data_IF_278495714801
#
_entry.id   IF_278495714801
#
_cell.length_a   1.000
_cell.length_b   1.000
_cell.length_c   1.000
_cell.angle_alpha   90.00
_cell.angle_beta   90.00
_cell.angle_gamma   90.00
#
_symmetry.space_group_name_H-M   'P 1'
#
loop_
_entity.id
_entity.type
_entity.pdbx_description
1 polymer ?
#
# COMPACT_ATOMS: atom_id res chain seq x y z
N UNK A 1 -15.40 29.29 -18.07
CA UNK A 1 -13.86 29.17 -16.70
C UNK A 1 -13.86 27.93 -16.47
N UNK A 2 -13.15 26.82 -16.92
CA UNK A 2 -13.06 24.76 -16.68
C UNK A 2 -11.99 24.90 -15.24
N UNK A 3 -12.43 24.84 -14.61
CA UNK A 3 -11.99 24.35 -13.47
C UNK A 3 -11.14 22.78 -13.51
N UNK A 4 -9.85 22.40 -14.05
CA UNK A 4 -9.32 21.01 -13.89
C UNK A 4 -9.05 21.12 -12.59
N UNK A 5 -10.17 20.75 -11.90
CA UNK A 5 -9.71 20.03 -10.57
C UNK A 5 -8.17 18.69 -10.77
N UNK A 6 -7.25 19.02 -10.82
CA UNK A 6 -6.42 17.80 -10.48
C UNK A 6 -6.12 17.15 -9.17
N UNK A 7 -7.21 16.29 -8.77
CA UNK A 7 -7.02 15.52 -7.54
C UNK A 7 -5.94 15.07 -7.45
N UNK A 8 -4.97 15.59 -6.37
CA UNK A 8 -3.90 14.94 -5.94
C UNK A 8 -4.30 13.15 -5.66
N UNK A 9 -3.52 12.36 -6.37
CA UNK A 9 -3.86 10.84 -6.11
C UNK A 9 -3.49 10.90 -4.28
N UNK A 10 -4.61 9.92 -3.63
CA UNK A 10 -4.27 9.91 -2.28
C UNK A 10 -3.41 8.70 -2.38
N UNK A 11 -2.18 9.13 -1.70
CA UNK A 11 -1.31 8.31 -1.58
C UNK A 11 -1.46 7.30 -0.07
N UNK A 12 -0.95 6.07 -0.05
CA UNK A 12 -0.91 4.98 1.07
C UNK A 12 -0.53 5.11 2.00
N UNK A 13 -1.36 5.45 3.26
CA UNK A 13 -0.46 5.59 4.92
C UNK A 13 -0.13 4.19 5.42
N UNK A 14 0.77 3.86 5.66
CA UNK A 14 1.32 2.91 6.19
C UNK A 14 1.92 2.62 7.62
N UNK A 15 1.82 1.13 8.46
CA UNK A 15 2.66 0.87 9.31
C UNK A 15 3.03 -0.38 9.29
N UNK A 16 3.95 -0.70 9.99
CA UNK A 16 4.95 -2.00 10.16
C UNK A 16 5.67 -2.32 11.54
N UNK A 17 6.27 -3.10 11.82
CA UNK A 17 6.45 -3.35 13.12
C UNK A 17 8.73 -3.16 12.46
N UNK A 18 9.25 -3.75 11.26
CA UNK A 18 9.52 -3.24 10.70
C UNK A 18 9.68 -2.83 9.48
N UNK A 19 10.90 -1.87 9.18
CA UNK A 19 10.62 -0.91 7.42
C UNK A 19 12.24 -1.44 7.28
N UNK A 20 12.91 -1.58 6.18
CA UNK A 20 14.14 -1.16 5.37
C UNK A 20 13.81 -0.36 4.25
N UNK A 21 14.04 0.72 3.40
CA UNK A 21 13.70 1.87 2.67
C UNK A 21 15.22 1.95 1.72
N UNK A 22 14.92 1.65 0.63
CA UNK A 22 16.30 2.20 -0.20
C UNK A 22 15.82 2.94 -1.83
N UNK A 23 16.55 3.81 -1.93
CA UNK A 23 16.39 4.70 -2.83
C UNK A 23 16.88 4.46 -4.55
N UNK A 24 16.42 4.30 -5.63
CA UNK A 24 17.05 3.49 -6.65
C UNK A 24 16.45 4.33 -7.85
N UNK A 25 17.05 5.16 -9.11
CA UNK A 25 16.75 5.90 -9.51
C UNK A 25 15.50 6.67 -9.46
N UNK A 26 15.55 7.45 -8.20
CA UNK A 26 14.40 8.27 -7.79
C UNK A 26 13.02 7.93 -6.89
N UNK A 27 13.05 6.34 -7.67
CA UNK A 27 12.14 5.54 -6.95
C UNK A 27 12.24 5.06 -5.51
N UNK A 28 11.68 5.39 -4.15
CA UNK A 28 12.28 5.06 -3.42
C UNK A 28 10.76 3.28 -2.78
N UNK A 29 11.53 2.18 -2.36
CA UNK A 29 11.07 1.19 -2.19
C UNK A 29 11.13 0.93 -1.03
N UNK A 30 10.17 0.52 -0.35
CA UNK A 30 10.20 -0.04 1.16
C UNK A 30 9.74 -1.54 1.61
N UNK A 31 10.70 -2.16 2.25
CA UNK A 31 10.08 -3.36 2.60
C UNK A 31 9.44 -3.43 4.11
N UNK A 32 8.60 -3.59 4.66
CA UNK A 32 7.85 -3.70 5.58
C UNK A 32 7.41 -5.31 5.87
N UNK A 33 7.66 -5.29 6.88
CA UNK A 33 7.89 -6.71 7.70
C UNK A 33 6.77 -6.56 8.88
N UNK A 34 5.54 -7.66 9.24
CA UNK A 34 5.07 -7.47 10.29
C UNK A 34 3.90 -6.86 10.67
N UNK A 35 3.29 -7.60 10.79
CA UNK A 35 1.73 -6.50 10.89
C UNK A 35 1.58 -5.27 9.59
N UNK A 36 1.85 -6.01 8.87
CA UNK A 36 1.50 -4.15 7.68
C UNK A 36 0.63 -4.10 7.71
N UNK A 37 0.28 -2.59 7.74
CA UNK A 37 -1.15 -2.10 7.66
C UNK A 37 -1.11 -0.90 6.07
N UNK A 38 -2.42 -0.81 4.84
CA UNK A 38 -1.54 -0.01 4.45
C UNK A 38 -3.37 1.14 4.88
N UNK A 39 -3.37 1.56 4.57
CA UNK A 39 -5.16 3.00 4.48
C UNK A 39 -5.29 3.85 3.51
N UNK A 40 -6.15 4.07 2.85
CA UNK A 40 -6.96 5.27 1.99
C UNK A 40 -8.07 5.54 2.22
N UNK A 41 -8.79 6.53 1.65
CA UNK A 41 -10.62 6.53 2.22
C UNK A 41 -10.88 5.47 1.85
N UNK A 42 -11.63 4.49 2.89
CA UNK A 42 -12.14 3.48 2.60
C UNK A 42 -11.78 2.16 2.66
N UNK A 43 -10.70 2.11 2.16
CA UNK A 43 -9.61 1.02 2.09
C UNK A 43 -8.75 0.41 3.27
N UNK A 44 -8.58 -0.56 3.54
CA UNK A 44 -7.26 -1.02 4.71
C UNK A 44 -7.06 -2.37 4.18
N UNK A 45 -5.56 -2.17 3.92
CA UNK A 45 -5.03 -4.06 3.55
C UNK A 45 -4.53 -3.79 4.68
N UNK A 46 -4.47 -5.22 5.52
CA UNK A 46 -3.40 -6.20 6.37
C UNK A 46 -2.63 -7.45 5.45
N UNK A 47 -1.59 -7.67 6.33
CA UNK A 47 -0.60 -8.17 4.90
C UNK A 47 0.79 -9.21 6.37
N UNK A 48 1.27 -9.82 6.61
CA UNK A 48 2.59 -9.73 6.69
C UNK A 48 3.80 -9.12 6.11
N UNK A 49 4.03 -9.22 4.76
CA UNK A 49 4.75 -8.21 4.89
C UNK A 49 4.62 -7.96 3.20
N UNK A 50 5.55 -6.45 2.65
CA UNK A 50 5.18 -5.79 1.56
C UNK A 50 6.30 -5.36 1.10
N UNK A 51 6.21 -4.98 0.18
CA UNK A 51 7.15 -4.12 -0.78
C UNK A 51 6.55 -3.48 -1.48
N UNK A 52 6.41 -1.91 -1.23
CA UNK A 52 6.25 -0.43 -1.51
C UNK A 52 6.74 -0.08 -2.79
N UNK A 53 6.45 0.39 -3.68
CA UNK A 53 7.17 1.36 -4.88
C UNK A 53 6.33 2.74 -4.82
N UNK A 54 6.65 3.78 -3.70
CA UNK A 54 6.11 4.75 -3.77
C UNK A 54 5.69 5.57 -4.96
N UNK A 55 6.71 5.76 -6.18
CA UNK A 55 6.59 6.57 -6.57
C UNK A 55 5.38 6.52 -7.70
N UNK A 56 5.15 4.81 -8.22
CA UNK A 56 4.45 4.14 -8.93
C UNK A 56 2.93 3.57 -8.01
N UNK A 57 3.18 4.22 -6.79
CA UNK A 57 1.66 3.66 -5.73
C UNK A 57 1.40 1.96 -6.16
N UNK A 58 2.77 1.33 -6.19
CA UNK A 58 2.74 -0.29 -5.95
C UNK A 58 2.75 -0.87 -5.02
N UNK A 59 1.83 -1.76 -4.56
CA UNK A 59 2.43 -2.81 -3.40
C UNK A 59 1.95 -3.95 -4.12
N UNK A 60 3.62 -5.10 -4.05
CA UNK A 60 3.57 -6.68 -3.32
C UNK A 60 3.28 -6.79 -2.27
N UNK A 61 2.32 -7.73 -1.83
CA UNK A 61 1.79 -8.26 -0.98
C UNK A 61 1.89 -9.73 -0.60
N UNK A 62 2.22 -10.23 0.90
CA UNK A 62 2.26 -11.76 0.53
C UNK A 62 2.02 -12.17 2.43
N UNK A 63 1.98 -12.88 2.30
CA UNK A 63 1.28 -14.01 3.98
C UNK A 63 0.26 -12.99 4.18
N UNK A 64 -0.99 -13.47 4.82
CA UNK A 64 -2.23 -13.44 4.97
C UNK A 64 -2.87 -11.99 4.87
N UNK A 65 -2.98 -11.45 3.20
CA UNK A 65 -3.36 -10.94 2.97
C UNK A 65 -5.18 -10.68 3.48
N UNK A 66 -5.57 -9.15 3.66
CA UNK A 66 -6.80 -9.07 3.58
C UNK A 66 -6.71 -7.82 3.37
N UNK A 67 -7.65 -7.50 2.41
CA UNK A 67 -8.28 -6.14 1.63
C UNK A 67 -9.53 -5.83 2.08
N UNK A 68 -9.96 -4.73 3.39
CA UNK A 68 -11.28 -4.62 3.49
C UNK A 68 -11.31 -3.29 2.24
N UNK A 69 -12.43 -3.15 1.96
CA UNK A 69 -12.78 -2.26 0.92
C UNK A 69 -14.63 -2.01 1.25
N UNK A 70 -15.00 -0.56 2.36
CA UNK A 70 -16.40 -0.74 2.54
C UNK A 70 -16.47 -2.24 3.05
N UNK A 71 -17.61 -2.59 3.11
CA UNK A 71 -18.46 -3.66 3.38
C UNK A 71 -17.83 -5.02 2.67
N UNK A 72 -16.61 -4.84 1.58
CA UNK A 72 -16.42 -6.13 0.65
C UNK A 72 -14.86 -6.44 1.52
N UNK A 73 -14.96 -8.08 2.07
CA UNK A 73 -13.39 -8.46 2.34
C UNK A 73 -13.07 -9.30 1.32
N UNK A 74 -11.58 -9.25 0.98
CA UNK A 74 -10.99 -10.16 0.41
C UNK A 74 -9.78 -10.49 0.55
N UNK A 75 -9.74 -12.26 1.02
CA UNK A 75 -8.67 -12.71 1.60
C UNK A 75 -7.49 -13.76 0.56
N UNK A 76 -6.69 -13.75 0.51
CA UNK A 76 -5.47 -14.42 -0.43
C UNK A 76 -3.83 -14.64 0.36
N UNK A 77 -3.24 -15.68 -0.46
CA UNK A 77 -2.20 -15.49 0.55
C UNK A 77 -0.85 -14.47 -0.59
N UNK A 78 -1.51 -13.59 -1.20
CA UNK A 78 -0.71 -12.21 -1.79
C UNK A 78 -1.50 -11.89 -2.85
N UNK A 79 -0.92 -10.60 -3.16
CA UNK A 79 -1.78 -9.48 -3.88
C UNK A 79 -0.82 -8.72 -4.21
N UNK A 80 -1.21 -8.36 -5.39
CA UNK A 80 -0.48 -6.82 -5.97
C UNK A 80 -1.55 -5.75 -6.48
N UNK A 81 -1.43 -4.77 -5.92
CA UNK A 81 -2.27 -3.59 -5.77
C UNK A 81 -1.55 -2.88 -6.69
#
# INVERSE_FOLDING_TARGET
MLFNLFFAQEKWNYSAEEMDQIKVDGQTIRRLKENVRFVKIGQVILTDHAVQYTKDDILYMNGNTIMINGLDTLTCDSMVY
#
